data_IF_201524415297
#
_entry.id   IF_201524415297
#
_cell.length_a   1.000
_cell.length_b   1.000
_cell.length_c   1.000
_cell.angle_alpha   90.00
_cell.angle_beta   90.00
_cell.angle_gamma   90.00
#
_symmetry.space_group_name_H-M   'P 1'
#
loop_
_entity.id
_entity.type
_entity.pdbx_description
1 polymer ?
#
# COMPACT_ATOMS: atom_id res chain seq x y z
N UNK A 1 0.21 5.41 16.00
CA UNK A 1 1.39 4.83 15.75
C UNK A 1 1.93 4.39 16.42
N UNK A 2 3.18 3.42 16.09
CA UNK A 2 4.35 3.14 17.15
C UNK A 2 5.27 3.91 17.92
N UNK A 3 5.41 4.14 18.65
CA UNK A 3 6.37 4.75 19.87
C UNK A 3 7.94 4.55 19.02
N UNK A 4 8.54 5.55 19.35
CA UNK A 4 10.29 5.79 18.88
C UNK A 4 10.64 4.48 20.00
N UNK A 5 10.27 4.28 21.08
CA UNK A 5 11.01 3.46 22.08
C UNK A 5 10.41 1.85 21.74
N UNK A 6 9.04 1.57 21.12
CA UNK A 6 9.24 0.32 20.10
C UNK A 6 9.57 -0.11 19.01
N UNK A 7 10.09 1.43 18.57
CA UNK A 7 10.64 1.09 16.99
C UNK A 7 12.23 0.46 16.72
N UNK A 8 12.72 1.60 18.53
CA UNK A 8 13.72 1.31 19.14
C UNK A 8 13.89 -0.35 18.97
N UNK A 9 13.06 -0.87 19.63
CA UNK A 9 13.32 -2.16 20.43
C UNK A 9 13.00 -3.52 19.63
N UNK A 10 11.72 -3.13 18.52
CA UNK A 10 11.78 -3.87 16.83
C UNK A 10 12.88 -3.47 15.99
N UNK A 11 14.16 -2.32 16.19
CA UNK A 11 15.07 -2.76 14.95
C UNK A 11 16.24 -2.96 15.77
N UNK A 12 16.61 -2.91 17.08
CA UNK A 12 17.75 -3.93 18.33
C UNK A 12 16.97 -5.48 17.71
N UNK A 13 15.91 -5.72 17.64
CA UNK A 13 15.13 -7.36 17.72
C UNK A 13 15.81 -7.82 15.79
N UNK A 14 15.16 -6.80 15.05
CA UNK A 14 15.49 -7.54 13.46
C UNK A 14 16.46 -7.09 13.09
N UNK A 15 17.21 -5.97 13.39
CA UNK A 15 18.70 -5.29 12.57
C UNK A 15 18.07 -4.33 11.41
N UNK A 16 17.20 -4.37 11.66
CA UNK A 16 16.26 -3.40 10.57
C UNK A 16 16.16 -1.76 10.97
N UNK A 17 16.57 -1.05 10.08
CA UNK A 17 16.51 0.98 10.45
C UNK A 17 14.84 0.72 10.82
N UNK A 18 14.99 1.90 11.58
CA UNK A 18 14.09 2.70 12.16
C UNK A 18 12.96 2.71 11.53
N UNK A 19 13.63 4.33 10.52
CA UNK A 19 12.60 4.60 9.63
C UNK A 19 12.19 3.59 8.90
N UNK A 20 12.59 2.47 8.30
CA UNK A 20 11.54 1.79 7.93
C UNK A 20 10.55 0.97 8.17
N UNK A 21 10.89 0.43 9.76
CA UNK A 21 10.32 -0.58 10.30
C UNK A 21 9.03 0.52 10.48
N UNK A 22 9.20 1.61 10.79
CA UNK A 22 7.61 2.86 10.96
C UNK A 22 7.12 2.47 9.48
N UNK A 23 8.11 3.21 8.54
CA UNK A 23 7.15 3.32 7.09
C UNK A 23 6.32 2.00 6.60
N UNK A 24 6.58 0.72 7.15
CA UNK A 24 5.98 -0.15 7.22
C UNK A 24 5.25 -0.55 7.41
N UNK A 25 5.33 -0.23 8.90
CA UNK A 25 4.21 -0.18 9.96
C UNK A 25 2.78 0.78 9.57
N UNK A 26 3.04 2.14 8.95
CA UNK A 26 2.27 3.15 8.41
C UNK A 26 1.55 2.38 7.12
N UNK A 27 2.40 1.82 6.15
CA UNK A 27 1.81 0.53 5.06
C UNK A 27 1.08 -0.56 5.74
N UNK A 28 1.34 -0.54 6.69
CA UNK A 28 0.39 -1.87 6.80
C UNK A 28 -1.08 -1.23 7.30
N UNK A 29 -1.25 -0.42 8.03
CA UNK A 29 -2.12 0.56 8.32
C UNK A 29 -3.09 1.17 6.98
N UNK A 30 -2.14 1.59 6.39
CA UNK A 30 -2.50 2.28 4.53
C UNK A 30 -3.65 1.16 3.94
N UNK A 31 -2.50 -0.07 4.08
CA UNK A 31 -3.31 -1.57 3.20
C UNK A 31 -4.47 -1.75 3.37
N UNK A 32 -4.83 -1.82 5.07
CA UNK A 32 -6.06 -2.03 6.18
C UNK A 32 -7.31 -1.33 5.76
N UNK A 33 -6.77 -0.43 5.24
CA UNK A 33 -7.83 0.96 4.83
C UNK A 33 -8.19 1.01 3.74
N UNK A 34 -6.95 0.96 2.24
CA UNK A 34 -7.33 0.42 1.53
C UNK A 34 -8.22 -0.73 0.77
N UNK A 35 -8.10 -1.58 1.55
CA UNK A 35 -8.51 -3.25 1.61
C UNK A 35 -10.36 -2.85 2.12
N UNK A 36 -10.50 -2.28 3.25
CA UNK A 36 -11.76 -1.91 4.21
C UNK A 36 -12.54 -0.73 3.09
N UNK A 37 -12.11 -0.47 2.26
CA UNK A 37 -12.54 0.78 1.76
C UNK A 37 -13.91 0.27 0.71
N UNK A 38 -15.09 0.55 0.38
CA UNK A 38 -16.26 -0.33 -0.24
C UNK A 38 -15.86 0.19 -1.89
N UNK A 39 -15.49 1.21 -2.31
CA UNK A 39 -15.05 1.48 -3.25
C UNK A 39 -13.87 0.82 -4.33
N UNK A 40 -13.00 1.32 -3.55
CA UNK A 40 -11.41 0.90 -3.57
C UNK A 40 -11.00 -0.36 -3.34
N UNK A 41 -10.97 -0.81 -2.27
CA UNK A 41 -10.54 -2.32 -1.86
C UNK A 41 -11.15 -3.37 -3.06
N UNK A 42 -12.13 -3.42 -3.58
CA UNK A 42 -12.25 -3.80 -4.45
C UNK A 42 -11.56 -4.09 -5.74
N UNK A 43 -11.22 -2.84 -6.01
CA UNK A 43 -10.57 -2.71 -7.25
C UNK A 43 -9.19 -2.73 -7.53
N UNK A 44 -8.81 -2.44 -6.35
CA UNK A 44 -7.23 -2.54 -6.48
C UNK A 44 -6.77 -4.29 -5.92
N UNK A 45 -5.18 -4.74 -6.51
CA UNK A 45 -4.82 -6.14 -6.28
C UNK A 45 -3.10 -5.40 -6.04
N UNK A 46 -2.59 -5.97 -4.65
CA UNK A 46 -1.38 -5.25 -4.53
C UNK A 46 -0.77 -6.85 -5.86
N UNK A 47 0.50 -5.89 -5.95
CA UNK A 47 1.84 -6.43 -5.85
C UNK A 47 3.15 -6.01 -5.97
N UNK A 48 4.29 -6.35 -6.50
CA UNK A 48 5.54 -5.42 -6.44
C UNK A 48 6.67 -6.46 -4.94
N UNK A 49 7.44 -5.71 -4.59
CA UNK A 49 8.16 -5.69 -3.00
C UNK A 49 7.58 -6.28 -1.71
N UNK A 50 6.34 -5.07 -1.97
CA UNK A 50 5.55 -5.28 -0.60
C UNK A 50 4.94 -5.95 -0.57
N UNK A 51 4.28 -6.72 -1.68
CA UNK A 51 3.31 -8.03 -1.69
C UNK A 51 4.44 -9.48 -1.48
N UNK A 52 5.48 -9.37 -1.99
CA UNK A 52 6.73 -10.27 -2.06
C UNK A 52 7.03 -10.39 -0.50
N UNK A 53 7.54 -9.58 0.15
CA UNK A 53 7.90 -9.28 1.51
C UNK A 53 6.72 -9.68 3.12
N UNK A 54 5.58 -9.21 2.62
CA UNK A 54 4.07 -9.20 3.90
C UNK A 54 3.86 -10.54 3.36
N UNK A 55 3.58 -10.89 2.09
CA UNK A 55 2.58 -11.87 1.68
C UNK A 55 3.41 -13.08 1.45
N UNK A 56 4.57 -13.14 1.10
CA UNK A 56 5.46 -14.85 0.37
C UNK A 56 5.98 -14.95 1.56
N UNK A 57 7.19 -13.77 1.18
CA UNK A 57 8.90 -14.27 2.52
C UNK A 57 8.47 -13.99 3.61
N UNK A 58 9.13 -14.74 4.22
CA UNK A 58 9.34 -13.68 5.56
C UNK A 58 10.50 -12.81 6.22
N UNK A 59 10.37 -11.99 5.30
CA UNK A 59 10.76 -10.51 5.28
C UNK A 59 12.23 -10.46 5.27
N UNK A 60 12.78 -11.08 4.30
CA UNK A 60 14.15 -10.81 4.27
C UNK A 60 14.62 -9.66 3.83
N UNK A 61 13.64 -8.51 3.79
CA UNK A 61 14.08 -7.37 3.15
C UNK A 61 12.87 -6.66 3.92
N UNK A 62 13.22 -5.05 4.25
CA UNK A 62 11.58 -4.44 4.10
C UNK A 62 11.63 -3.45 2.67
N UNK A 63 9.77 -3.33 2.45
CA UNK A 63 9.81 -3.11 1.23
C UNK A 63 8.82 -1.74 1.79
N UNK A 64 9.36 -0.03 1.36
CA UNK A 64 8.18 0.48 2.00
C UNK A 64 7.36 1.29 0.89
N UNK A 65 7.60 0.65 -0.11
CA UNK A 65 6.39 1.53 -1.49
C UNK A 65 5.09 0.56 -2.00
N UNK A 66 3.99 1.19 -2.20
CA UNK A 66 2.98 0.20 -2.49
C UNK A 66 2.58 0.34 -4.09
N UNK A 67 2.98 -1.17 -4.11
CA UNK A 67 2.67 -1.15 -5.95
C UNK A 67 1.11 -1.57 -6.13
N UNK A 68 0.35 -1.18 -6.94
CA UNK A 68 -1.31 -1.83 -7.40
C UNK A 68 -1.88 -1.70 -8.42
N UNK A 69 -1.72 -2.77 -8.87
CA UNK A 69 -2.64 -2.68 -9.95
C UNK A 69 -4.51 -2.25 -9.87
N UNK A 70 -5.20 -1.54 -10.88
CA UNK A 70 -6.53 -1.48 -10.83
C UNK A 70 -7.09 -2.35 -11.61
N UNK A 71 -7.80 -3.17 -11.01
CA UNK A 71 -8.16 -4.53 -11.56
C UNK A 71 -9.92 -4.45 -11.65
N UNK A 72 -10.49 -3.05 -11.65
CA UNK A 72 -12.01 -2.76 -11.97
C UNK A 72 -12.68 -3.08 -13.54
N UNK A 73 -12.83 -2.28 -13.93
CA UNK A 73 -13.52 -2.64 -15.67
C UNK A 73 -12.62 -2.58 -16.55
N UNK A 74 -12.14 -3.60 -17.13
CA UNK A 74 -11.23 -3.92 -18.19
C UNK A 74 -11.27 -2.74 -19.43
N UNK A 75 -12.57 -2.14 -20.06
CA UNK A 75 -12.71 -1.30 -20.42
C UNK A 75 -12.13 0.08 -20.17
N UNK A 76 -11.45 0.98 -20.99
CA UNK A 76 -10.82 2.01 -20.88
C UNK A 76 -11.85 3.04 -20.40
N UNK A 77 -13.14 3.30 -20.57
CA UNK A 77 -14.16 4.08 -20.43
C UNK A 77 -14.29 4.01 -18.96
N UNK A 78 -14.56 2.97 -18.53
CA UNK A 78 -15.36 2.40 -17.63
C UNK A 78 -14.35 3.18 -16.66
N UNK A 79 -12.89 2.72 -16.92
CA UNK A 79 -11.42 2.85 -16.00
C UNK A 79 -10.97 4.41 -16.05
N UNK A 80 -11.47 5.32 -16.87
CA UNK A 80 -11.51 6.63 -17.48
C UNK A 80 -12.02 7.38 -15.91
N UNK A 81 -13.47 6.68 -15.88
CA UNK A 81 -14.45 7.01 -15.19
C UNK A 81 -14.21 6.68 -13.42
N UNK A 82 -14.00 5.14 -12.97
CA UNK A 82 -13.44 4.92 -12.15
C UNK A 82 -12.19 5.65 -11.49
N UNK A 83 -11.48 5.79 -12.21
CA UNK A 83 -9.63 6.57 -11.71
C UNK A 83 -10.30 7.69 -10.84
N UNK A 84 -11.12 8.54 -11.56
CA UNK A 84 -11.49 9.64 -10.14
C UNK A 84 -12.26 9.56 -9.17
N UNK A 85 -12.95 8.71 -9.02
CA UNK A 85 -13.21 7.68 -7.92
C UNK A 85 -12.08 6.89 -7.17
N UNK A 86 -11.40 6.35 -7.55
CA UNK A 86 -10.39 5.50 -7.23
C UNK A 86 -9.34 7.15 -6.46
N UNK A 87 -9.16 8.12 -7.35
CA UNK A 87 -8.30 9.01 -6.88
C UNK A 87 -8.52 9.64 -5.34
N UNK A 88 -10.07 10.34 -5.32
CA UNK A 88 -11.00 10.60 -4.53
C UNK A 88 -10.66 9.50 -3.42
N UNK A 89 -10.88 7.77 -3.35
CA UNK A 89 -11.15 7.08 -2.49
C UNK A 89 -9.65 6.92 -1.78
N UNK A 90 -8.51 7.09 -2.59
CA UNK A 90 -6.98 6.99 -1.92
C UNK A 90 -7.06 8.36 -0.68
N UNK A 91 -7.35 9.60 -1.50
CA UNK A 91 -7.41 10.77 -0.67
C UNK A 91 -7.88 10.87 0.64
N UNK A 92 -9.21 10.01 0.62
CA UNK A 92 -10.19 9.92 2.28
C UNK A 92 -9.33 9.02 2.42
N UNK A 93 -8.64 7.64 2.35
CA UNK A 93 -7.78 6.88 3.07
C UNK A 93 -6.66 7.40 3.28
N UNK A 94 -6.02 7.56 2.74
CA UNK A 94 -4.57 9.36 3.39
C UNK A 94 -5.03 9.97 4.76
N UNK A 95 -6.27 10.46 4.28
CA UNK A 95 -7.14 11.52 4.95
C UNK A 95 -6.96 10.86 6.79
N UNK A 96 -7.65 9.75 6.19
CA UNK A 96 -7.73 9.12 7.96
C UNK A 96 -7.12 8.62 8.29
N UNK A 97 -6.06 8.98 8.24
CA UNK A 97 -4.10 8.23 8.40
C UNK A 97 -3.55 9.23 9.13
N UNK A 98 -4.20 10.76 9.00
CA UNK A 98 -3.56 11.85 8.71
C UNK A 98 -2.54 11.95 7.62
N UNK A 99 -1.84 10.86 6.56
CA UNK A 99 -1.72 11.72 5.70
C UNK A 99 -1.61 12.55 5.11
N UNK A 100 -0.58 13.23 4.70
CA UNK A 100 -0.62 14.50 4.01
C UNK A 100 -0.58 14.27 2.74
N UNK A 101 -1.42 14.44 1.57
CA UNK A 101 -1.00 14.27 -0.37
C UNK A 101 -0.07 15.50 -0.86
N UNK A 102 1.24 15.42 -0.78
CA UNK A 102 1.80 15.69 -1.46
C UNK A 102 2.09 16.03 -3.01
N UNK A 103 1.66 15.04 -3.97
CA UNK A 103 1.82 14.56 -5.14
C UNK A 103 0.60 13.45 -5.17
N UNK A 104 -0.07 14.45 -6.15
CA UNK A 104 -1.14 13.01 -7.04
C UNK A 104 -0.47 12.98 -8.43
N UNK A 105 -1.44 11.83 -9.35
CA UNK A 105 -0.88 11.40 -10.60
C UNK A 105 -1.63 12.73 -11.26
N UNK A 106 -1.48 13.47 -12.39
CA UNK A 106 -1.94 13.77 -13.37
C UNK A 106 -2.87 13.35 -14.32
N UNK A 107 -3.71 13.70 -15.07
CA UNK A 107 -4.89 13.39 -16.11
C UNK A 107 -4.05 12.08 -16.97
N UNK A 108 -3.08 11.83 -17.19
CA UNK A 108 -2.93 11.79 -18.77
C UNK A 108 -2.10 10.01 -19.05
N UNK A 109 -1.73 9.56 -17.58
CA UNK A 109 -1.52 7.80 -17.23
C UNK A 109 -0.99 7.82 -16.24
N UNK A 110 -1.51 7.41 -15.36
CA UNK A 110 -1.35 5.96 -14.12
C UNK A 110 -0.53 7.18 -13.24
N UNK A 111 0.11 6.38 -12.28
CA UNK A 111 0.78 7.52 -11.23
C UNK A 111 1.38 7.53 -9.86
N UNK A 112 2.25 7.85 -9.40
CA UNK A 112 3.05 7.86 -8.23
C UNK A 112 2.29 9.07 -7.46
N UNK A 113 1.41 8.46 -6.25
CA UNK A 113 0.99 9.24 -4.73
C UNK A 113 2.51 9.19 -4.15
N UNK A 114 2.51 10.62 -3.21
CA UNK A 114 3.66 10.50 -2.64
C UNK A 114 2.80 11.18 -1.20
N UNK A 115 2.85 10.37 -0.10
CA UNK A 115 2.02 10.53 1.28
C UNK A 115 2.63 11.04 2.15
N UNK A 116 2.48 11.84 2.99
CA UNK A 116 3.63 12.49 3.96
C UNK A 116 3.26 12.73 5.45
N UNK A 117 4.14 12.22 6.40
CA UNK A 117 3.48 12.18 7.81
C UNK A 117 4.67 12.49 8.61
N UNK A 118 4.01 12.76 10.02
CA UNK A 118 5.35 13.39 10.92
C UNK A 118 5.88 12.05 11.60
N UNK A 119 6.82 11.22 11.13
CA UNK A 119 7.52 10.26 12.11
C UNK A 119 7.38 10.09 13.57
N UNK A 120 7.79 8.81 14.18
CA UNK A 120 8.15 9.14 15.96
C UNK A 120 9.13 9.63 16.21
N UNK A 121 9.77 10.19 15.21
CA UNK A 121 11.16 10.96 15.54
C UNK A 121 10.97 12.35 15.37
N UNK A 122 9.90 12.76 14.89
CA UNK A 122 9.60 14.28 14.46
C UNK A 122 9.91 14.21 13.50
N UNK A 123 10.14 13.59 12.73
CA UNK A 123 11.04 14.23 11.19
C UNK A 123 9.98 13.98 10.07
N UNK A 124 9.64 14.66 8.98
CA UNK A 124 8.89 14.24 7.39
C UNK A 124 9.38 12.84 6.81
N UNK A 125 8.27 11.77 6.97
CA UNK A 125 8.50 10.68 6.62
C UNK A 125 7.25 10.52 5.04
N UNK A 126 7.75 9.82 4.21
CA UNK A 126 6.76 9.62 3.02
C UNK A 126 6.46 8.19 2.59
N UNK A 127 5.46 7.90 2.07
CA UNK A 127 4.67 6.51 1.76
C UNK A 127 4.57 7.44 0.59
N UNK A 128 5.11 6.14 -1.00
CA UNK A 128 4.37 6.15 -1.81
C UNK A 128 3.12 5.16 -2.53
N UNK A 129 2.95 5.67 -3.42
CA UNK A 129 1.51 4.48 -3.69
C UNK A 129 1.45 4.72 -5.00
N UNK A 130 1.86 3.72 -5.86
CA UNK A 130 1.60 3.46 -7.61
C UNK A 130 0.45 2.60 -7.76
N UNK A 131 -0.49 3.28 -8.73
CA UNK A 131 -1.47 2.50 -9.00
C UNK A 131 -1.58 2.95 -10.47
N UNK A 132 -1.41 1.12 -11.03
CA UNK A 132 -1.01 1.14 -12.59
C UNK A 132 -2.76 0.45 -13.22
N UNK A 133 -3.10 1.82 -13.97
CA UNK A 133 -4.49 1.43 -14.99
C UNK A 133 -4.36 0.66 -16.23
N UNK A 134 -2.29 0.15 -16.64
CA UNK A 134 -2.65 -0.88 -17.84
C UNK A 134 -2.92 -2.26 -17.52
N UNK A 135 -2.47 -2.52 -16.65
CA UNK A 135 -2.24 -4.30 -16.44
C UNK A 135 -4.18 -4.18 -15.86
N UNK A 136 -5.29 -4.13 -16.50
CA UNK A 136 -6.31 -3.88 -15.76
C UNK A 136 -7.16 -5.58 -15.49
N UNK A 137 -6.53 -6.38 -16.20
CA UNK A 137 -7.75 -7.86 -16.41
C UNK A 137 -6.10 -8.51 -16.10
N UNK A 138 -5.51 -9.43 -14.60
CA UNK A 138 -4.53 -10.16 -14.15
C UNK A 138 -4.92 -11.64 -15.22
N UNK A 139 -3.54 -12.24 -15.14
CA UNK A 139 -3.33 -13.12 -15.97
C UNK A 139 -4.04 -14.36 -15.00
N UNK A 140 -4.05 -14.08 -13.61
CA UNK A 140 -4.62 -14.93 -12.61
C UNK A 140 -5.69 -13.88 -11.71
N UNK A 141 -6.85 -15.05 -11.15
CA UNK A 141 -7.52 -14.09 -10.39
C UNK A 141 -7.00 -13.04 -9.24
N UNK A 142 -7.21 -12.48 -9.08
CA UNK A 142 -6.61 -11.55 -7.01
C UNK A 142 -7.94 -12.24 -6.35
N UNK A 143 -7.22 -12.47 -5.45
CA UNK A 143 -7.94 -13.27 -4.12
C UNK A 143 -7.57 -12.06 -3.05
N UNK A 144 -8.23 -12.38 -1.86
CA UNK A 144 -8.09 -11.44 -0.55
C UNK A 144 -7.29 -12.40 0.17
N UNK A 145 -6.46 -11.66 0.61
CA UNK A 145 -5.18 -12.61 1.39
C UNK A 145 -4.95 -12.13 2.78
N UNK A 146 -4.42 -12.46 3.30
CA UNK A 146 -3.61 -11.86 5.01
C UNK A 146 -2.51 -11.86 5.08
N UNK A 147 -1.61 -10.89 4.94
CA UNK A 147 -0.21 -10.63 5.36
C UNK A 147 0.19 -11.63 6.47
N UNK A 148 1.40 -12.01 6.44
CA UNK A 148 2.66 -12.10 7.92
C UNK A 148 2.57 -10.95 8.84
N UNK A 149 2.32 -11.60 9.89
CA UNK A 149 2.31 -10.63 11.03
C UNK A 149 3.59 -9.42 10.93
N UNK A 150 3.60 -7.96 11.21
CA UNK A 150 4.43 -7.16 11.14
C UNK A 150 4.07 -6.38 12.48
N UNK A 151 5.04 -6.24 13.29
CA UNK A 151 5.00 -5.21 14.64
C UNK A 151 3.82 -5.31 15.48
N UNK A 152 3.28 -6.38 15.35
CA UNK A 152 1.73 -6.83 16.38
C UNK A 152 0.52 -6.35 15.78
N UNK A 153 0.47 -6.01 13.99
CA UNK A 153 -0.75 -6.03 13.11
C UNK A 153 -0.23 -6.88 12.18
N UNK A 154 -0.84 -7.04 11.05
CA UNK A 154 -1.19 -7.48 9.92
C UNK A 154 -2.34 -6.76 8.87
N UNK A 155 -2.20 -7.22 7.13
CA UNK A 155 -2.77 -6.46 6.77
C UNK A 155 -4.16 -7.45 6.88
N UNK A 156 -5.48 -7.63 6.23
CA UNK A 156 -6.54 -8.11 6.11
C UNK A 156 -6.63 -8.24 5.26
N UNK A 157 -7.38 -9.71 4.22
CA UNK A 157 -8.44 -9.48 3.46
C UNK A 157 -8.28 -8.28 2.00
N UNK A 158 -6.70 -7.94 1.67
CA UNK A 158 -6.14 -7.43 0.79
C UNK A 158 -6.53 -7.89 -0.32
N UNK A 159 -6.93 -7.75 -1.79
CA UNK A 159 -6.53 -8.42 -2.50
C UNK A 159 -5.08 -8.46 -3.42
N UNK A 160 -4.51 -9.63 -3.82
CA UNK A 160 -3.17 -10.08 -3.90
C UNK A 160 -3.24 -10.36 -5.34
N UNK A 161 -2.46 -9.89 -6.11
CA UNK A 161 -2.11 -10.71 -7.52
C UNK A 161 -1.57 -12.07 -7.35
N UNK A 162 -1.85 -12.86 -8.01
CA UNK A 162 -1.22 -14.07 -7.89
C UNK A 162 0.21 -14.40 -7.75
N UNK A 163 0.91 -15.04 -7.17
CA UNK A 163 2.15 -15.46 -6.92
C UNK A 163 3.00 -15.04 -8.33
N UNK A 164 2.43 -15.59 -9.48
CA UNK A 164 3.31 -15.69 -10.33
C UNK A 164 3.31 -14.53 -11.90
N UNK A 165 2.63 -13.58 -10.82
CA UNK A 165 2.14 -12.20 -11.12
C UNK A 165 2.69 -10.88 -10.15
N UNK A 166 3.16 -11.39 -9.07
CA UNK A 166 3.91 -10.23 -7.77
C UNK A 166 4.81 -9.37 -8.48
N UNK A 167 5.63 -10.08 -9.93
CA UNK A 167 6.71 -9.41 -9.50
C UNK A 167 7.30 -9.29 -11.17
#
# INVERSE_FOLDING_TARGET
>A
MLTREQLQRAASDTGFPIDSLEKVSMLVRLLNLMAGHPFLGPRVALKGGTALNLFVFDLPRLSVDVDVNYIGGADRETMMAERTKLDTALAQVASRLGLSVKRAPGEHAGGKWRLSYTSALGRPAIIEVDVNYMLRVPLWDAAPCDSKPFLGDRVTRLNLLDRHELA
#
